data_IF_014864424360
#
_entry.id   IF_014864424360
#
_cell.length_a   1.000
_cell.length_b   1.000
_cell.length_c   1.000
_cell.angle_alpha   90.00
_cell.angle_beta   90.00
_cell.angle_gamma   90.00
#
_symmetry.space_group_name_H-M   'P 1'
#
loop_
_entity.id
_entity.type
_entity.pdbx_description
1 polymer ?
#
# COMPACT_ATOMS: atom_id res chain seq x y z
N UNK A 1 -5.91 57.81 34.91
CA UNK A 1 -4.58 56.95 34.23
C UNK A 1 -4.41 56.40 35.30
N UNK A 2 -4.89 55.11 34.98
CA UNK A 2 -4.41 53.87 34.25
C UNK A 2 -5.49 52.66 34.43
N UNK A 3 -6.43 52.33 34.02
CA UNK A 3 -6.53 50.79 33.29
C UNK A 3 -6.22 49.81 33.72
N UNK A 4 -6.85 49.17 33.93
CA UNK A 4 -7.34 47.81 34.17
C UNK A 4 -6.36 46.43 33.25
N UNK A 5 -5.87 45.64 33.33
CA UNK A 5 -5.71 44.58 33.04
C UNK A 5 -5.68 43.13 33.77
N UNK A 6 -6.89 42.97 33.37
CA UNK A 6 -6.59 40.62 33.95
C UNK A 6 -6.26 40.20 32.73
N UNK A 7 -5.25 39.29 33.72
CA UNK A 7 -4.67 38.01 33.19
C UNK A 7 -5.86 36.91 33.43
N UNK A 8 -6.40 36.59 32.94
CA UNK A 8 -6.92 35.16 32.91
C UNK A 8 -6.26 34.33 31.73
N UNK A 9 -5.80 33.17 32.52
CA UNK A 9 -5.07 32.03 32.25
C UNK A 9 -6.43 31.38 31.62
N UNK A 10 -5.92 31.18 30.27
CA UNK A 10 -6.55 29.87 29.32
C UNK A 10 -6.76 28.25 30.18
N UNK A 11 -7.64 28.03 30.73
CA UNK A 11 -7.69 26.75 30.79
C UNK A 11 -7.74 25.93 29.83
N UNK A 12 -6.61 25.17 29.41
CA UNK A 12 -6.34 24.25 28.39
C UNK A 12 -7.31 23.10 28.71
N UNK A 13 -8.42 22.53 28.08
CA UNK A 13 -9.06 22.03 27.78
C UNK A 13 -8.51 20.55 27.32
N UNK A 14 -7.88 19.77 28.14
CA UNK A 14 -7.35 18.27 27.87
C UNK A 14 -8.82 17.36 27.09
N UNK A 15 -8.33 17.58 25.55
CA UNK A 15 -8.71 16.43 25.45
C UNK A 15 -8.37 15.35 26.08
N UNK A 16 -9.65 14.68 25.89
CA UNK A 16 -10.00 13.54 26.48
C UNK A 16 -9.95 13.01 25.08
N UNK A 17 -8.90 11.95 24.78
CA UNK A 17 -8.83 11.01 23.38
C UNK A 17 -9.98 10.03 23.76
N UNK A 18 -11.13 10.35 23.34
CA UNK A 18 -12.00 9.39 23.12
C UNK A 18 -11.09 7.90 22.58
N UNK A 19 -11.19 6.83 23.25
CA UNK A 19 -11.09 5.61 22.31
C UNK A 19 -12.31 5.36 21.11
N UNK A 20 -10.80 5.35 20.16
CA UNK A 20 -11.79 5.44 18.55
C UNK A 20 -12.70 4.06 19.10
N UNK A 21 -14.19 4.15 18.40
CA UNK A 21 -14.78 2.73 18.38
C UNK A 21 -13.98 1.49 18.00
N UNK A 22 -14.23 0.47 18.49
CA UNK A 22 -13.25 -0.83 17.73
C UNK A 22 -14.53 -0.85 16.56
N UNK A 23 -13.38 -1.09 15.43
CA UNK A 23 -13.65 -1.26 14.16
C UNK A 23 -14.42 -2.31 14.14
N UNK A 24 -15.53 -2.39 14.06
CA UNK A 24 -16.18 -3.52 14.04
C UNK A 24 -16.36 -3.98 12.16
N UNK A 25 -15.45 -4.68 11.73
CA UNK A 25 -15.44 -5.21 10.73
C UNK A 25 -17.47 -6.33 10.85
N UNK A 26 -18.34 -5.54 10.57
CA UNK A 26 -19.46 -6.23 10.57
C UNK A 26 -19.97 -7.68 9.41
N UNK A 27 -20.03 -8.92 10.11
CA UNK A 27 -19.17 -9.89 9.17
C UNK A 27 -20.75 -10.22 8.32
N UNK A 28 -21.18 -9.31 7.54
CA UNK A 28 -22.33 -9.04 6.49
C UNK A 28 -22.44 -8.81 5.02
N UNK A 29 -21.54 -8.02 4.84
CA UNK A 29 -21.44 -7.08 3.89
C UNK A 29 -20.34 -8.23 2.84
N UNK A 30 -19.83 -9.34 2.74
CA UNK A 30 -19.15 -10.14 2.29
C UNK A 30 -20.01 -10.44 1.29
N UNK A 31 -21.00 -11.30 1.96
CA UNK A 31 -22.09 -12.19 1.30
C UNK A 31 -22.73 -11.67 -0.07
N UNK A 32 -23.54 -10.10 0.26
CA UNK A 32 -23.33 -9.60 -0.60
C UNK A 32 -22.88 -8.86 -1.57
N UNK A 33 -21.81 -8.87 -1.70
CA UNK A 33 -20.87 -8.47 -2.87
C UNK A 33 -20.48 -9.44 -3.22
N UNK A 34 -20.42 -10.77 -3.13
CA UNK A 34 -20.34 -12.14 -3.16
C UNK A 34 -21.46 -12.57 -4.27
N UNK A 35 -22.44 -12.42 -3.23
CA UNK A 35 -23.92 -12.75 -4.58
C UNK A 35 -23.91 -11.65 -5.58
N UNK A 36 -23.71 -10.70 -5.67
CA UNK A 36 -23.88 -9.24 -6.73
C UNK A 36 -22.92 -9.77 -7.54
N UNK A 37 -21.78 -10.32 -7.46
CA UNK A 37 -20.83 -10.59 -8.13
C UNK A 37 -21.06 -11.90 -9.12
N UNK A 38 -21.64 -12.89 -8.21
CA UNK A 38 -21.79 -14.16 -8.69
C UNK A 38 -22.93 -14.21 -9.10
N UNK A 39 -24.37 -13.22 -9.26
CA UNK A 39 -25.71 -13.26 -9.95
C UNK A 39 -25.64 -11.48 -10.93
N UNK A 40 -24.43 -11.07 -10.96
CA UNK A 40 -23.92 -9.63 -11.58
C UNK A 40 -23.65 -10.19 -12.78
N UNK A 41 -23.99 -8.90 -13.97
CA UNK A 41 -23.50 -8.90 -15.10
C UNK A 41 -22.01 -9.01 -14.97
N UNK A 42 -21.10 -8.79 -14.22
CA UNK A 42 -19.57 -9.02 -13.91
C UNK A 42 -19.45 -10.11 -14.55
N UNK A 43 -19.67 -10.70 -13.76
CA UNK A 43 -19.62 -12.51 -13.55
C UNK A 43 -19.80 -12.85 -15.04
N UNK A 44 -20.76 -12.69 -15.73
CA UNK A 44 -20.69 -13.08 -17.48
C UNK A 44 -19.69 -12.55 -18.25
N UNK A 45 -19.63 -11.12 -17.72
CA UNK A 45 -18.08 -10.30 -18.32
C UNK A 45 -16.63 -11.13 -18.37
N UNK A 46 -16.58 -12.03 -16.70
CA UNK A 46 -15.63 -12.66 -16.19
C UNK A 46 -15.38 -13.78 -17.16
N UNK A 47 -16.78 -14.65 -17.17
CA UNK A 47 -16.59 -16.10 -17.64
C UNK A 47 -16.48 -16.08 -19.36
N UNK A 48 -16.90 -14.98 -20.24
CA UNK A 48 -16.50 -15.07 -21.39
C UNK A 48 -14.78 -14.07 -21.40
N UNK A 49 -14.36 -13.88 -20.46
CA UNK A 49 -12.61 -13.59 -21.08
C UNK A 49 -11.93 -14.64 -20.47
N UNK A 50 -12.34 -15.32 -19.21
CA UNK A 50 -11.73 -15.97 -18.41
C UNK A 50 -12.27 -17.70 -17.92
N UNK A 51 -13.58 -17.57 -17.90
CA UNK A 51 -14.33 -18.53 -17.69
C UNK A 51 -14.29 -19.89 -18.86
N UNK A 52 -14.28 -21.01 -18.19
CA UNK A 52 -14.35 -22.31 -19.54
C UNK A 52 -15.59 -22.88 -20.13
N UNK A 53 -16.36 -21.62 -20.51
CA UNK A 53 -17.55 -21.94 -21.47
C UNK A 53 -17.12 -22.49 -22.51
N UNK A 54 -17.19 -23.85 -22.98
CA UNK A 54 -17.03 -24.48 -23.93
C UNK A 54 -15.37 -24.90 -24.03
N UNK A 55 -14.21 -24.19 -23.78
CA UNK A 55 -12.76 -24.64 -23.73
C UNK A 55 -12.18 -24.23 -22.17
N UNK A 56 -10.95 -24.75 -22.17
CA UNK A 56 -9.83 -25.14 -21.36
C UNK A 56 -9.84 -23.86 -20.14
N UNK A 57 -9.57 -23.93 -19.22
CA UNK A 57 -9.87 -22.81 -18.26
C UNK A 57 -8.61 -21.79 -17.98
N UNK A 58 -8.36 -20.45 -18.14
CA UNK A 58 -7.22 -19.52 -18.51
C UNK A 58 -7.06 -18.79 -17.16
N UNK A 59 -5.57 -18.54 -17.24
CA UNK A 59 -5.25 -17.74 -16.00
C UNK A 59 -4.00 -16.87 -16.58
N UNK A 60 -3.89 -15.48 -16.08
CA UNK A 60 -3.02 -14.51 -16.26
C UNK A 60 -1.70 -14.87 -15.71
N UNK A 61 -0.63 -14.39 -16.92
CA UNK A 61 0.53 -14.48 -16.66
C UNK A 61 1.28 -13.29 -16.58
N UNK A 62 2.55 -12.60 -16.48
CA UNK A 62 3.13 -11.53 -16.74
C UNK A 62 2.01 -10.29 -16.49
N UNK A 63 0.83 -10.17 -15.94
CA UNK A 63 -0.16 -9.11 -15.52
C UNK A 63 -1.53 -9.03 -16.76
N UNK A 64 -0.91 -9.37 -18.29
CA UNK A 64 -1.69 -9.20 -19.12
C UNK A 64 -2.14 -10.61 -20.33
N UNK A 65 -1.09 -11.47 -20.05
CA UNK A 65 -0.95 -12.33 -20.89
C UNK A 65 -1.92 -13.89 -20.65
N UNK A 66 -2.62 -14.70 -21.02
CA UNK A 66 -3.49 -15.58 -21.11
C UNK A 66 -3.00 -16.70 -21.27
N UNK A 67 -2.60 -17.78 -20.57
CA UNK A 67 -2.50 -19.21 -20.41
C UNK A 67 -3.49 -20.00 -20.08
N UNK A 68 -3.45 -20.76 -21.00
CA UNK A 68 -4.44 -22.47 -20.39
C UNK A 68 -4.13 -22.79 -19.99
N UNK A 69 -4.60 -23.53 -18.83
CA UNK A 69 -4.18 -24.16 -17.63
C UNK A 69 -5.46 -25.55 -18.09
N UNK A 70 -4.63 -26.88 -17.47
CA UNK A 70 -5.19 -27.80 -17.16
C UNK A 70 -6.52 -27.86 -16.47
N UNK A 71 -8.28 -28.27 -16.34
CA UNK A 71 -8.38 -28.53 -15.60
C UNK A 71 -8.37 -29.37 -13.96
N UNK A 72 -7.03 -30.20 -14.06
CA UNK A 72 -6.62 -31.07 -13.07
C UNK A 72 -5.95 -30.41 -12.63
N UNK A 73 -5.20 -29.49 -12.79
CA UNK A 73 -4.44 -28.83 -11.66
C UNK A 73 -4.80 -27.51 -11.29
N UNK A 74 -6.20 -27.42 -11.04
CA UNK A 74 -6.80 -26.18 -10.59
C UNK A 74 -7.04 -26.14 -9.14
N UNK A 75 -6.98 -25.74 -8.17
CA UNK A 75 -7.12 -25.91 -6.71
C UNK A 75 -8.30 -26.14 -6.51
N UNK A 76 -8.52 -27.25 -5.57
CA UNK A 76 -9.95 -27.38 -4.97
C UNK A 76 -10.65 -26.16 -4.37
N UNK A 77 -11.83 -26.34 -3.72
CA UNK A 77 -12.62 -25.35 -3.13
C UNK A 77 -11.71 -25.03 -1.77
N UNK A 78 -11.64 -26.13 -1.31
CA UNK A 78 -10.84 -26.48 0.05
C UNK A 78 -9.66 -25.73 -0.30
N UNK A 79 -8.69 -25.94 -1.06
CA UNK A 79 -7.49 -24.93 -1.25
C UNK A 79 -7.19 -23.87 -1.67
N UNK A 80 -8.57 -23.54 -2.41
CA UNK A 80 -8.86 -22.18 -2.69
C UNK A 80 -9.23 -21.44 -1.10
N UNK A 81 -9.80 -21.77 -0.81
CA UNK A 81 -9.98 -21.31 0.70
C UNK A 81 -8.81 -20.65 1.84
N UNK A 82 -8.21 -21.95 1.90
CA UNK A 82 -6.88 -21.89 2.43
C UNK A 82 -5.73 -20.83 1.87
N UNK A 83 -5.93 -20.56 0.49
CA UNK A 83 -4.82 -19.67 -0.15
C UNK A 83 -5.53 -18.64 0.40
N UNK A 84 -6.51 -17.86 0.11
CA UNK A 84 -7.23 -16.75 0.73
C UNK A 84 -6.97 -16.60 2.33
N UNK A 85 -7.39 -17.78 2.93
CA UNK A 85 -6.85 -17.08 4.16
C UNK A 85 -5.17 -17.22 4.32
N UNK A 86 -4.51 -17.65 3.81
CA UNK A 86 -3.25 -17.31 4.05
C UNK A 86 -2.92 -16.10 3.31
N UNK A 87 -3.55 -16.04 2.11
CA UNK A 87 -2.99 -14.41 1.60
C UNK A 87 -3.33 -13.36 2.33
N UNK A 88 -4.80 -13.75 3.17
CA UNK A 88 -5.32 -12.60 4.03
C UNK A 88 -4.69 -12.43 5.13
N UNK A 89 -3.91 -13.62 5.62
CA UNK A 89 -3.21 -13.42 6.90
C UNK A 89 -1.85 -12.88 6.21
N UNK A 90 -1.19 -12.69 5.15
CA UNK A 90 0.05 -12.55 4.99
C UNK A 90 -0.09 -10.66 4.34
N UNK A 91 -0.92 -10.54 4.34
CA UNK A 91 -1.66 -9.08 3.41
C UNK A 91 -1.41 -8.07 4.53
N UNK A 92 -1.46 -7.99 5.34
CA UNK A 92 -1.76 -7.34 6.60
C UNK A 92 -0.75 -6.81 7.95
N UNK A 93 0.02 -7.40 7.56
CA UNK A 93 1.46 -7.46 8.58
C UNK A 93 2.80 -7.53 7.43
N UNK A 94 3.58 -6.32 7.59
CA UNK A 94 4.79 -6.51 6.80
C UNK A 94 6.01 -6.69 8.06
N UNK A 95 6.33 -7.68 7.81
CA UNK A 95 6.85 -8.44 8.57
C UNK A 95 8.10 -7.68 8.72
N UNK A 96 8.75 -7.37 10.29
CA UNK A 96 9.84 -6.43 10.32
C UNK A 96 11.43 -6.33 10.14
N UNK A 97 12.02 -7.74 9.49
CA UNK A 97 12.90 -8.04 8.80
C UNK A 97 12.53 -7.01 7.50
N UNK A 98 11.42 -7.41 6.52
CA UNK A 98 11.30 -6.13 5.42
C UNK A 98 11.22 -4.60 6.07
N UNK A 99 10.12 -4.31 6.97
CA UNK A 99 10.46 -2.75 7.59
C UNK A 99 12.26 -2.19 7.57
N UNK A 100 12.81 -3.46 7.96
CA UNK A 100 14.17 -3.14 7.76
C UNK A 100 15.18 -2.76 7.03
N UNK A 101 14.80 -3.86 6.17
CA UNK A 101 15.00 -3.25 4.29
C UNK A 101 14.80 -2.14 4.08
N UNK A 102 13.54 -1.65 4.14
CA UNK A 102 13.09 -0.61 3.22
C UNK A 102 13.88 0.46 4.34
N UNK A 103 13.89 0.16 5.63
CA UNK A 103 14.43 1.67 6.89
C UNK A 103 16.32 1.68 5.66
N UNK A 104 16.94 0.23 5.47
CA UNK A 104 18.08 0.43 4.86
C UNK A 104 18.25 1.10 3.71
N UNK A 105 17.23 0.95 2.62
CA UNK A 105 17.36 1.48 1.41
C UNK A 105 16.80 3.24 1.68
N UNK A 106 16.12 3.20 2.55
CA UNK A 106 15.46 4.56 2.61
C UNK A 106 16.87 5.90 3.04
N UNK A 107 17.73 4.76 4.02
CA UNK A 107 18.85 5.47 4.61
C UNK A 107 19.92 5.70 3.09
N UNK A 108 20.16 4.76 2.55
CA UNK A 108 21.14 4.40 1.65
C UNK A 108 20.77 5.73 0.65
N UNK A 109 19.51 5.83 0.24
CA UNK A 109 19.43 6.64 -0.87
C UNK A 109 19.03 8.23 -0.25
N UNK A 110 19.26 8.23 0.81
CA UNK A 110 19.22 9.48 2.04
C UNK A 110 20.27 10.21 2.12
N UNK A 111 21.52 8.78 2.26
CA UNK A 111 22.63 9.18 2.13
C UNK A 111 23.34 9.60 0.76
N UNK A 112 22.82 8.96 -0.47
CA UNK A 112 23.72 9.58 -1.57
C UNK A 112 22.78 10.58 -1.84
N UNK A 113 21.53 11.19 -1.77
CA UNK A 113 20.92 12.74 -1.37
C UNK A 113 21.86 13.56 -1.09
N UNK A 114 22.32 13.45 0.14
CA UNK A 114 23.16 14.26 1.18
C UNK A 114 24.54 14.39 0.21
N UNK A 115 24.94 13.56 -0.32
CA UNK A 115 26.57 13.62 -0.71
C UNK A 115 26.20 14.54 -2.63
N UNK A 116 25.51 14.24 -2.99
CA UNK A 116 24.73 14.96 -4.34
C UNK A 116 24.19 16.18 -3.83
N UNK A 117 24.01 16.49 -3.05
CA UNK A 117 23.36 18.22 -2.38
C UNK A 117 25.31 18.72 -2.18
N UNK A 118 25.96 18.56 -1.74
CA UNK A 118 27.15 18.70 -1.46
C UNK A 118 27.98 19.16 -2.69
N UNK A 119 28.22 17.79 -3.60
CA UNK A 119 28.76 17.58 -4.79
C UNK A 119 28.71 18.24 -5.90
N UNK A 120 26.86 18.66 -6.20
CA UNK A 120 26.94 19.20 -7.54
C UNK A 120 27.08 20.77 -7.66
N UNK A 121 26.68 21.35 -5.86
CA UNK A 121 27.26 22.71 -6.08
C UNK A 121 28.91 22.55 -5.99
N UNK A 122 29.62 21.96 -5.69
CA UNK A 122 30.81 22.25 -5.37
C UNK A 122 31.67 21.91 -7.00
N UNK A 123 30.63 21.73 -8.28
CA UNK A 123 31.17 21.47 -9.43
C UNK A 123 30.39 22.24 -10.52
N UNK A 124 29.94 23.19 -9.90
CA UNK A 124 29.23 24.63 -10.40
C UNK A 124 28.23 24.00 -11.24
N UNK A 125 27.59 22.80 -11.14
CA UNK A 125 26.35 22.48 -11.90
C UNK A 125 25.33 23.55 -11.84
N UNK A 126 24.35 23.78 -12.84
CA UNK A 126 23.63 24.96 -12.61
C UNK A 126 22.21 24.08 -11.83
N UNK A 127 21.70 25.31 -11.57
CA UNK A 127 20.44 24.83 -10.34
C UNK A 127 19.46 23.70 -11.14
N UNK A 128 18.86 24.08 -12.36
CA UNK A 128 17.94 22.96 -12.90
C UNK A 128 18.32 21.27 -13.09
N UNK A 129 19.76 21.44 -13.11
CA UNK A 129 20.41 20.00 -13.73
C UNK A 129 20.96 19.48 -11.90
N UNK A 130 21.32 20.03 -10.92
CA UNK A 130 20.57 19.33 -9.76
C UNK A 130 19.24 19.23 -9.41
N UNK A 131 18.59 19.83 -9.62
CA UNK A 131 17.14 19.77 -9.16
C UNK A 131 16.89 18.12 -10.04
N UNK A 132 17.03 18.17 -11.20
CA UNK A 132 16.83 16.73 -12.02
C UNK A 132 18.02 15.55 -11.54
N UNK A 133 18.90 15.82 -11.17
CA UNK A 133 19.87 14.70 -10.72
C UNK A 133 18.97 14.46 -9.17
N UNK A 134 18.73 14.90 -8.09
CA UNK A 134 18.05 14.72 -6.65
C UNK A 134 16.89 14.34 -6.85
N UNK A 135 15.97 14.75 -7.65
CA UNK A 135 14.69 14.26 -7.48
C UNK A 135 14.34 12.97 -7.66
N UNK A 136 14.62 12.19 -8.45
CA UNK A 136 14.30 11.14 -8.40
C UNK A 136 14.69 10.43 -7.18
N UNK A 137 16.04 10.24 -6.29
CA UNK A 137 16.54 9.37 -5.11
C UNK A 137 16.38 9.97 -4.19
N UNK A 138 15.80 11.45 -4.41
CA UNK A 138 14.68 11.96 -3.11
C UNK A 138 13.69 11.24 -2.73
N UNK A 139 12.81 10.94 -3.84
CA UNK A 139 11.61 10.60 -3.84
C UNK A 139 11.84 8.68 -3.63
N UNK A 140 12.92 8.44 -3.54
CA UNK A 140 13.42 6.77 -3.31
C UNK A 140 13.31 7.11 -2.03
N UNK A 141 14.11 7.87 -1.46
CA UNK A 141 14.53 7.78 0.29
C UNK A 141 13.63 7.96 1.09
N UNK A 142 12.74 8.85 0.45
CA UNK A 142 11.66 9.97 1.18
C UNK A 142 10.47 8.15 1.18
N UNK A 143 10.19 7.54 -0.23
CA UNK A 143 9.46 6.68 -0.32
C UNK A 143 9.96 5.05 0.30
N UNK A 144 10.10 4.92 0.38
CA UNK A 144 11.09 3.72 1.65
C UNK A 144 11.20 4.16 2.98
N UNK A 145 11.01 5.29 3.51
CA UNK A 145 11.64 5.72 5.07
C UNK A 145 10.23 5.75 4.98
N UNK A 146 9.35 6.11 4.47
CA UNK A 146 7.63 6.21 5.07
C UNK A 146 6.89 5.05 4.79
N UNK A 147 7.38 4.18 3.63
CA UNK A 147 7.34 2.87 3.90
C UNK A 147 7.33 1.72 4.54
N UNK A 148 8.73 2.11 5.45
CA UNK A 148 9.24 1.27 6.54
C UNK A 148 7.77 1.38 7.44
N UNK A 149 7.94 2.35 7.81
CA UNK A 149 7.05 3.47 9.34
C UNK A 149 5.55 2.68 8.73
N UNK A 150 5.68 3.44 8.03
CA UNK A 150 3.56 2.93 7.36
C UNK A 150 3.04 1.50 7.23
N UNK A 151 3.87 0.57 7.01
CA UNK A 151 4.07 -0.31 6.45
C UNK A 151 2.92 -1.01 5.24
N UNK A 152 3.51 -0.12 4.49
CA UNK A 152 2.79 0.14 2.95
C UNK A 152 3.68 -0.26 1.59
#
# INVERSE_FOLDING_TARGET
>A
VSSCTGFAVPRLHRAVRQPLPPLSFAPDESTADADAFENGPLKTVFDKAYGSEGGAPKKIVWGVFKQEVDAAALPTASESAARREAAAAALTNIDDEERERRRLAGYAFGAGVAVLAVALPALDIPLPNRFAAELFPVFLAFGFTRSADAGL
#
